data_IF_431196873467
#
_entry.id   IF_431196873467
#
_cell.length_a   1.000
_cell.length_b   1.000
_cell.length_c   1.000
_cell.angle_alpha   90.00
_cell.angle_beta   90.00
_cell.angle_gamma   90.00
#
_symmetry.space_group_name_H-M   'P 1'
#
loop_
_entity.id
_entity.type
_entity.pdbx_description
1 polymer ?
#
# COMPACT_ATOMS: atom_id res chain seq x y z
N UNK A 1 10.92 -3.82 -16.11
CA UNK A 1 12.58 -3.62 -16.02
C UNK A 1 12.73 -4.34 -14.14
N UNK A 2 13.94 -4.80 -13.54
CA UNK A 2 14.57 -5.01 -12.62
C UNK A 2 15.29 -3.63 -12.21
N UNK A 3 14.92 -3.27 -10.31
CA UNK A 3 16.25 -2.59 -9.77
C UNK A 3 17.30 -3.55 -9.53
N UNK A 4 18.13 -3.00 -9.96
CA UNK A 4 19.62 -3.48 -9.57
C UNK A 4 20.55 -2.49 -8.76
N UNK A 5 21.58 -3.45 -8.27
CA UNK A 5 22.21 -2.73 -7.42
C UNK A 5 22.81 -1.65 -7.95
N UNK A 6 23.73 -1.88 -9.31
CA UNK A 6 23.95 -0.83 -9.81
C UNK A 6 23.67 0.70 -10.28
N UNK A 7 22.18 0.04 -10.70
CA UNK A 7 21.52 1.51 -10.36
C UNK A 7 21.11 2.35 -9.31
N UNK A 8 20.75 1.46 -8.19
CA UNK A 8 20.95 2.12 -6.29
C UNK A 8 22.00 2.84 -6.49
N UNK A 9 23.16 2.46 -6.62
CA UNK A 9 24.38 3.08 -5.87
C UNK A 9 24.99 4.21 -6.97
N UNK A 10 24.39 4.13 -8.08
CA UNK A 10 24.58 5.45 -9.07
C UNK A 10 23.76 6.59 -8.99
N UNK A 11 22.58 5.80 -8.40
CA UNK A 11 21.41 7.40 -7.62
C UNK A 11 21.77 7.65 -6.08
N UNK A 12 22.34 6.87 -5.32
CA UNK A 12 22.46 7.31 -3.70
C UNK A 12 24.17 7.45 -3.50
N UNK A 13 25.34 7.41 -4.49
CA UNK A 13 26.30 7.57 -3.79
C UNK A 13 26.82 7.08 -2.54
N UNK A 14 26.07 6.34 -2.46
CA UNK A 14 26.84 5.24 -0.98
C UNK A 14 27.66 3.89 -1.73
N UNK A 15 28.38 3.44 -0.43
CA UNK A 15 28.89 2.38 -1.18
C UNK A 15 28.00 1.08 -0.84
N UNK A 16 27.43 0.88 -0.56
CA UNK A 16 26.26 -0.23 -0.17
C UNK A 16 25.05 0.29 -0.04
N UNK A 17 23.92 -1.04 -0.54
CA UNK A 17 22.66 -1.12 -0.76
C UNK A 17 21.87 -0.78 0.51
N UNK A 18 22.47 -1.49 1.59
CA UNK A 18 22.09 -1.21 3.23
C UNK A 18 22.40 -0.35 3.68
N UNK A 19 23.02 0.44 3.51
CA UNK A 19 23.24 2.18 4.04
C UNK A 19 22.22 2.94 3.42
N UNK A 20 21.41 2.37 2.15
CA UNK A 20 20.78 3.99 1.33
C UNK A 20 19.34 3.87 2.27
N UNK A 21 18.98 5.39 2.73
CA UNK A 21 17.60 5.95 3.14
C UNK A 21 17.12 6.71 2.32
N UNK A 22 17.46 7.76 1.22
CA UNK A 22 16.58 7.68 0.35
C UNK A 22 16.79 7.42 -0.43
N UNK A 23 16.00 7.39 -1.41
CA UNK A 23 15.96 6.80 -2.78
C UNK A 23 14.78 7.14 -3.81
N UNK A 24 15.74 7.70 -5.14
CA UNK A 24 14.65 8.50 -5.99
C UNK A 24 14.64 7.48 -7.50
N UNK A 25 13.48 6.91 -7.76
CA UNK A 25 13.36 5.87 -8.61
C UNK A 25 11.88 6.31 -10.14
N UNK A 26 12.05 7.48 -9.61
CA UNK A 26 10.59 8.15 -10.43
C UNK A 26 10.74 7.57 -12.00
N UNK A 27 10.28 7.14 -12.75
CA UNK A 27 10.03 7.16 -13.91
C UNK A 27 11.04 6.28 -15.09
N UNK A 28 11.22 4.94 -13.75
CA UNK A 28 12.28 4.12 -14.40
C UNK A 28 11.19 2.21 -15.01
N UNK A 29 10.11 2.21 -15.57
CA UNK A 29 9.45 1.53 -15.89
C UNK A 29 10.04 0.00 -15.39
N UNK A 30 10.22 0.34 -13.67
CA UNK A 30 10.32 -0.97 -13.14
C UNK A 30 8.99 -1.93 -12.64
N UNK A 31 9.61 -3.12 -12.50
CA UNK A 31 8.38 -4.42 -12.76
C UNK A 31 8.79 -4.73 -11.22
N UNK A 32 9.81 -5.13 -10.95
CA UNK A 32 10.31 -5.88 -9.96
C UNK A 32 11.59 -5.20 -9.12
N UNK A 33 10.86 -4.88 -7.66
CA UNK A 33 12.04 -3.99 -6.76
C UNK A 33 12.27 -4.92 -5.31
N UNK A 34 12.29 -6.08 -5.55
CA UNK A 34 12.47 -6.54 -4.26
C UNK A 34 13.98 -6.63 -4.08
N UNK A 35 15.05 -5.72 -4.78
CA UNK A 35 15.92 -5.53 -4.21
C UNK A 35 15.97 -4.23 -3.00
N UNK A 36 14.58 -4.11 -2.49
CA UNK A 36 14.36 -3.43 -1.47
C UNK A 36 14.44 -3.70 -0.55
N UNK A 37 14.16 -5.26 -0.50
CA UNK A 37 14.50 -6.23 0.77
C UNK A 37 15.64 -6.04 1.30
N UNK A 38 16.68 -5.41 1.06
CA UNK A 38 18.21 -5.71 1.41
C UNK A 38 18.61 -3.84 1.64
N UNK A 39 17.57 -2.96 1.57
CA UNK A 39 17.91 -1.67 2.15
C UNK A 39 17.03 -1.45 3.79
N UNK A 40 16.84 -2.05 4.69
CA UNK A 40 16.61 -2.15 6.50
C UNK A 40 16.53 -0.31 6.30
N UNK A 41 17.58 0.18 6.54
CA UNK A 41 17.73 1.81 6.48
C UNK A 41 16.36 2.71 6.00
N UNK A 42 15.82 2.29 4.74
CA UNK A 42 15.06 2.75 4.15
C UNK A 42 14.23 3.37 4.65
N UNK A 43 14.46 5.19 4.78
CA UNK A 43 13.50 5.88 5.28
C UNK A 43 12.15 7.05 4.20
N UNK A 44 12.77 7.17 3.03
CA UNK A 44 11.85 7.40 2.15
C UNK A 44 12.25 7.09 0.41
N UNK A 45 11.44 6.44 -0.29
CA UNK A 45 11.27 5.85 -1.63
C UNK A 45 10.11 6.67 -2.51
N UNK A 46 10.79 6.83 -3.58
CA UNK A 46 10.13 7.23 -4.48
C UNK A 46 10.75 6.21 -5.81
N UNK A 47 8.73 5.61 -6.13
CA UNK A 47 8.78 4.68 -7.01
C UNK A 47 7.65 5.56 -7.92
N UNK A 48 7.52 6.71 -8.12
CA UNK A 48 6.19 7.12 -8.89
C UNK A 48 6.38 6.80 -10.83
N UNK A 49 5.33 6.51 -11.49
CA UNK A 49 5.56 6.49 -12.76
C UNK A 49 6.35 5.08 -12.81
N UNK A 50 6.33 4.08 -12.35
CA UNK A 50 6.87 2.67 -12.57
C UNK A 50 5.41 1.76 -13.23
N UNK A 51 5.86 0.52 -12.92
CA UNK A 51 5.12 -0.22 -13.53
C UNK A 51 4.66 -2.04 -12.43
N UNK A 52 5.04 -1.60 -11.02
CA UNK A 52 4.79 -2.04 -9.63
C UNK A 52 3.50 -2.16 -9.49
N UNK A 53 3.25 -3.88 -9.32
CA UNK A 53 1.81 -4.42 -9.08
C UNK A 53 1.73 -4.72 -7.73
N UNK A 54 2.79 -5.05 -7.11
CA UNK A 54 3.31 -5.50 -5.54
C UNK A 54 3.71 -5.13 -4.76
N UNK A 55 3.12 -5.01 -3.64
CA UNK A 55 3.69 -4.29 -2.39
C UNK A 55 4.14 -5.24 -1.50
N UNK A 56 4.29 -6.34 -1.49
CA UNK A 56 5.06 -7.08 -0.96
C UNK A 56 6.13 -7.36 -0.37
N UNK A 57 6.99 -6.34 -1.64
CA UNK A 57 8.71 -6.47 -1.02
C UNK A 57 8.99 -5.63 -0.11
N UNK A 58 7.94 -4.52 0.17
CA UNK A 58 8.09 -3.63 1.09
C UNK A 58 8.07 -3.90 3.01
N UNK A 59 7.10 -4.69 3.02
CA UNK A 59 7.08 -5.29 4.01
C UNK A 59 8.31 -5.32 4.98
N UNK A 60 9.53 -5.47 4.71
CA UNK A 60 10.94 -5.92 5.43
C UNK A 60 11.27 -4.23 5.97
N UNK A 61 11.06 -3.19 4.88
CA UNK A 61 11.30 -2.04 5.10
C UNK A 61 10.98 -1.19 6.45
N UNK A 62 10.99 -1.88 7.64
CA UNK A 62 10.63 -0.91 8.89
C UNK A 62 11.14 0.01 9.24
N UNK A 63 12.10 0.78 8.84
CA UNK A 63 12.38 2.15 8.77
C UNK A 63 11.13 3.33 7.98
N UNK A 64 11.01 2.51 6.81
CA UNK A 64 10.35 3.74 5.86
C UNK A 64 9.09 4.37 6.50
N UNK A 65 9.59 5.42 6.30
CA UNK A 65 8.27 7.13 6.86
C UNK A 65 7.47 7.76 5.53
N UNK A 66 8.18 7.21 4.31
CA UNK A 66 7.10 7.39 3.46
C UNK A 66 7.84 6.79 1.99
N UNK A 67 6.37 6.80 1.10
CA UNK A 67 6.50 5.86 0.07
C UNK A 67 5.82 6.06 -1.00
N UNK A 68 6.18 6.56 -2.40
CA UNK A 68 5.21 7.37 -2.97
C UNK A 68 5.22 6.18 -4.63
N UNK A 69 4.35 5.77 -4.76
CA UNK A 69 3.98 4.42 -5.35
C UNK A 69 2.47 5.48 -7.05
N UNK A 70 2.97 6.72 -6.58
CA UNK A 70 2.08 7.32 -7.62
C UNK A 70 1.83 6.76 -9.02
N UNK A 71 1.13 6.41 -10.19
CA UNK A 71 0.86 5.93 -12.03
C UNK A 71 2.24 4.25 -11.06
N UNK A 72 1.28 3.60 -10.81
CA UNK A 72 1.77 2.31 -10.86
C UNK A 72 0.68 1.54 -11.52
N UNK A 73 0.84 -0.14 -11.44
CA UNK A 73 -0.16 -1.04 -11.82
C UNK A 73 -0.73 -2.12 -10.47
N UNK A 74 -0.71 -1.56 -9.32
CA UNK A 74 -1.05 -2.10 -8.29
C UNK A 74 -2.98 -1.97 -8.21
N UNK A 75 -3.35 -3.37 -8.87
CA UNK A 75 -4.74 -3.39 -8.71
C UNK A 75 -5.66 -3.38 -8.21
N UNK A 76 -5.13 -4.82 -7.12
CA UNK A 76 -5.71 -4.91 -5.78
C UNK A 76 -5.09 -4.32 -4.24
N UNK A 77 -6.32 -3.97 -3.94
CA UNK A 77 -6.72 -2.74 -2.80
C UNK A 77 -6.07 -3.74 -1.11
N UNK A 78 -6.23 -5.29 -1.68
CA UNK A 78 -5.49 -5.70 -0.77
C UNK A 78 -4.06 -5.62 -0.19
N UNK A 79 -3.60 -5.55 -1.82
CA UNK A 79 -1.83 -5.29 -0.99
C UNK A 79 -1.38 -4.46 -0.01
N UNK A 80 -2.75 -3.72 0.20
CA UNK A 80 -1.88 -2.91 1.57
C UNK A 80 -1.71 -3.60 2.79
N UNK A 81 -2.38 -5.10 2.93
CA UNK A 81 -1.78 -5.56 4.09
C UNK A 81 -0.39 -6.06 4.16
N UNK A 82 0.26 -5.80 3.05
CA UNK A 82 1.80 -6.09 2.81
C UNK A 82 2.20 -4.43 3.63
N UNK A 83 1.96 -3.62 3.78
CA UNK A 83 2.41 -2.14 4.63
C UNK A 83 2.11 -2.58 6.17
N UNK A 84 1.66 -3.34 6.45
CA UNK A 84 0.85 -3.32 7.64
C UNK A 84 1.85 -3.24 9.14
N UNK A 85 2.75 -3.96 8.40
CA UNK A 85 4.05 -3.70 9.54
C UNK A 85 5.14 -2.60 9.76
N UNK A 86 4.73 -2.12 8.34
CA UNK A 86 5.39 -0.71 8.31
C UNK A 86 4.88 0.24 9.41
N UNK A 87 5.23 0.20 10.46
CA UNK A 87 4.88 1.25 11.48
C UNK A 87 5.63 2.40 11.77
N UNK A 88 6.43 2.69 10.69
CA UNK A 88 7.01 4.26 10.78
C UNK A 88 6.76 4.89 9.89
N UNK A 89 5.33 3.97 9.19
CA UNK A 89 5.20 5.21 7.78
C UNK A 89 4.00 5.84 8.05
N UNK A 90 4.64 7.21 7.53
CA UNK A 90 3.58 8.38 7.94
C UNK A 90 2.86 9.17 6.38
N UNK A 91 3.31 8.70 5.23
CA UNK A 91 2.76 9.17 3.90
C UNK A 91 2.83 8.04 2.85
N UNK A 92 1.62 8.36 2.50
CA UNK A 92 1.74 7.16 0.94
C UNK A 92 0.97 7.55 -0.15
N UNK A 93 1.60 7.36 -1.41
CA UNK A 93 1.03 7.99 -2.55
C UNK A 93 0.33 6.62 -3.01
N UNK A 94 -0.67 6.42 -3.32
CA UNK A 94 -1.03 4.98 -4.66
C UNK A 94 -2.23 5.80 -5.19
N UNK A 95 -2.42 7.25 -5.65
CA UNK A 95 -3.12 8.13 -6.50
C UNK A 95 -2.88 7.42 -8.28
N UNK A 96 -2.96 7.45 -8.74
CA UNK A 96 -3.29 6.51 -10.40
C UNK A 96 -2.89 5.31 -10.37
N UNK A 97 -3.50 4.39 -9.58
CA UNK A 97 -3.59 2.98 -9.91
C UNK A 97 -4.72 2.51 -9.52
N UNK A 98 -4.96 1.26 -10.03
CA UNK A 98 -5.96 0.91 -10.64
C UNK A 98 -6.93 0.65 -9.08
N UNK A 99 -5.98 0.13 -8.10
CA UNK A 99 -6.76 0.57 -6.67
C UNK A 99 -7.10 1.16 -6.14
N UNK A 100 -6.96 2.39 -6.49
CA UNK A 100 -7.23 4.08 -6.05
C UNK A 100 -8.71 4.30 -6.22
N UNK A 101 -9.18 3.48 -7.66
CA UNK A 101 -10.33 3.76 -8.07
C UNK A 101 -11.63 2.56 -7.39
N UNK A 102 -11.28 1.40 -6.58
CA UNK A 102 -12.26 1.17 -5.79
C UNK A 102 -12.72 1.76 -5.01
N UNK A 103 -14.39 1.15 -5.01
CA UNK A 103 -15.02 1.89 -3.34
C UNK A 103 -14.79 1.61 -2.45
N UNK A 104 -14.73 2.86 -1.70
CA UNK A 104 -14.02 2.98 -0.28
C UNK A 104 -12.63 2.77 0.02
N UNK A 105 -12.03 2.95 -1.12
CA UNK A 105 -10.07 2.67 -1.37
C UNK A 105 -9.92 3.45 -0.10
N UNK A 106 -9.91 4.61 -0.14
CA UNK A 106 -9.68 5.82 1.53
C UNK A 106 -9.79 5.69 2.42
N UNK A 107 -10.88 4.96 3.00
CA UNK A 107 -11.50 3.96 4.33
C UNK A 107 -10.18 2.52 4.51
N UNK A 108 -10.46 2.06 3.69
CA UNK A 108 -9.80 0.70 3.96
C UNK A 108 -8.55 1.31 4.03
N UNK A 109 -7.53 1.83 3.31
CA UNK A 109 -6.29 2.31 3.77
C UNK A 109 -5.80 3.02 5.20
N UNK A 110 -6.84 3.71 5.39
CA UNK A 110 -6.88 4.52 6.56
C UNK A 110 -6.98 3.35 7.79
N UNK A 111 -7.68 2.34 7.89
CA UNK A 111 -8.68 1.20 8.31
C UNK A 111 -7.01 0.05 8.72
N UNK A 112 -6.05 0.32 7.42
CA UNK A 112 -5.16 -1.05 7.43
C UNK A 112 -3.80 -0.53 8.02
N UNK A 113 -3.81 0.69 7.93
CA UNK A 113 -2.82 1.61 8.49
C UNK A 113 -2.91 2.73 9.38
N UNK A 114 -3.00 2.48 10.47
CA UNK A 114 -3.73 3.38 11.73
C UNK A 114 -2.31 4.20 12.16
N UNK A 115 -0.92 4.33 11.44
CA UNK A 115 -0.30 5.38 12.07
C UNK A 115 -0.26 6.33 10.88
N UNK A 116 -0.82 6.16 9.43
CA UNK A 116 -0.15 6.69 7.89
C UNK A 116 -1.14 7.97 8.53
N UNK A 117 0.25 9.36 8.79
CA UNK A 117 -0.74 10.49 8.41
C UNK A 117 -1.70 11.64 7.09
N UNK A 118 -0.39 11.04 5.62
CA UNK A 118 -1.11 11.75 5.01
C UNK A 118 -1.39 10.27 3.34
N UNK A 119 -2.04 10.34 3.05
CA UNK A 119 -2.18 9.79 1.93
C UNK A 119 -2.70 10.72 0.75
N UNK A 120 -2.21 10.43 -0.28
CA UNK A 120 -2.45 11.09 -1.45
C UNK A 120 -2.22 12.81 -2.27
N UNK A 121 -1.44 12.67 -1.24
CA UNK A 121 -1.65 14.14 -0.93
C UNK A 121 -2.68 14.89 0.32
N UNK A 122 -3.08 14.44 0.52
CA UNK A 122 -4.36 15.02 1.62
C UNK A 122 -4.08 14.15 3.22
N UNK A 123 -4.14 15.02 4.30
CA UNK A 123 -4.03 15.11 5.37
C UNK A 123 -5.24 13.41 5.72
N UNK A 124 -4.73 12.78 6.99
CA UNK A 124 -6.22 11.67 7.19
C UNK A 124 -6.25 12.96 8.51
N UNK A 125 -7.80 13.19 8.60
CA UNK A 125 -7.99 13.82 10.00
C UNK A 125 -8.77 12.83 10.73
N UNK A 126 -8.58 13.23 11.98
CA UNK A 126 -9.31 12.16 13.34
C UNK A 126 -10.67 11.68 12.93
N UNK A 127 -11.35 12.18 12.16
CA UNK A 127 -12.62 12.11 12.02
C UNK A 127 -13.01 10.98 11.20
N UNK A 128 -11.85 11.02 9.93
CA UNK A 128 -11.87 9.54 8.87
C UNK A 128 -11.29 8.90 9.42
N UNK A 129 -10.55 8.81 10.28
CA UNK A 129 -10.03 7.46 11.20
C UNK A 129 -10.92 7.30 12.17
N UNK A 130 -12.11 7.99 12.36
CA UNK A 130 -13.19 7.45 13.49
C UNK A 130 -14.20 6.88 12.17
N UNK A 131 -14.59 6.69 11.52
CA UNK A 131 -15.64 6.63 10.42
C UNK A 131 -14.89 5.16 9.73
N UNK A 132 -13.57 5.20 9.30
CA UNK A 132 -13.16 4.12 9.05
C UNK A 132 -13.42 2.96 9.47
N UNK A 133 -12.72 3.44 11.01
CA UNK A 133 -13.02 2.37 12.51
C UNK A 133 -14.17 1.79 12.16
N UNK A 134 -14.98 2.68 12.29
CA UNK A 134 -16.93 2.03 12.76
C UNK A 134 -17.49 1.87 11.40
N UNK A 135 -17.06 1.84 10.57
CA UNK A 135 -17.69 1.24 8.96
C UNK A 135 -17.61 -0.29 9.10
N UNK A 136 -16.42 -0.68 9.57
CA UNK A 136 -16.23 -2.11 9.41
C UNK A 136 -16.90 -3.37 10.49
N UNK A 137 -17.79 -2.29 11.72
CA UNK A 137 -18.30 -2.52 12.39
C UNK A 137 -20.28 -3.51 12.06
N UNK A 138 -20.50 -2.19 10.27
CA UNK A 138 -22.10 -1.84 10.42
C UNK A 138 -22.35 -3.06 9.09
N UNK A 139 -21.04 -3.68 8.25
CA UNK A 139 -21.18 -4.64 6.94
C UNK A 139 -21.23 -6.13 7.23
N UNK A 140 -21.26 -6.17 8.34
CA UNK A 140 -21.56 -7.77 8.59
C UNK A 140 -23.00 -8.41 8.88
N UNK A 141 -24.33 -7.36 8.80
CA UNK A 141 -25.01 -7.19 9.12
C UNK A 141 -26.24 -7.28 7.84
N UNK A 142 -25.68 -7.68 5.96
CA UNK A 142 -26.74 -7.87 5.40
C UNK A 142 -26.87 -9.30 4.34
N UNK A 143 -26.09 -10.19 4.55
CA UNK A 143 -26.13 -11.38 4.16
C UNK A 143 -26.74 -13.01 4.67
N UNK A 144 -27.53 -12.46 5.40
CA UNK A 144 -28.69 -13.19 6.53
C UNK A 144 -30.13 -13.31 5.63
N UNK A 145 -30.46 -13.36 4.41
CA UNK A 145 -31.83 -13.64 4.14
C UNK A 145 -31.88 -14.18 2.71
N UNK A 146 -32.89 -15.39 1.97
CA UNK A 146 -32.88 -16.27 1.53
C UNK A 146 -32.19 -17.45 2.15
N UNK A 147 -32.43 -18.76 2.32
CA UNK A 147 -33.97 -19.43 2.11
C UNK A 147 -33.96 -20.28 3.11
N UNK A 148 -34.89 -20.03 3.91
CA UNK A 148 -36.16 -20.92 4.39
C UNK A 148 -37.64 -20.91 4.28
N UNK A 149 -38.10 -21.26 2.85
CA UNK A 149 -39.46 -21.82 2.73
C UNK A 149 -39.26 -22.65 1.74
N UNK A 150 -39.42 -23.96 1.39
CA UNK A 150 -40.66 -24.26 0.00
C UNK A 150 -40.31 -25.37 0.14
N UNK A 151 -40.55 -26.73 0.75
CA UNK A 151 -40.77 -27.96 0.82
C UNK A 151 -42.42 -28.56 0.78
N UNK A 152 -42.68 -29.13 -0.12
CA UNK A 152 -44.18 -29.48 -0.40
C UNK A 152 -44.15 -31.01 0.77
N UNK A 153 -45.29 -30.82 1.76
CA UNK A 153 -45.92 -32.16 1.62
C UNK A 153 -46.58 -32.52 1.09
N UNK A 154 -46.79 -34.12 0.76
CA UNK A 154 -48.02 -34.93 0.63
C UNK A 154 -47.97 -35.31 -0.66
N UNK A 155 -47.90 -36.44 -1.17
CA UNK A 155 -48.83 -37.45 -0.88
C UNK A 155 -47.39 -38.98 -1.38
#
# INVERSE_FOLDING_TARGET
>A
MQLSEALVLAKTKVEAVEHVRNLNLWGNGLTDVSLVRRMPLLEMLSLSVNKIGTLRHFSTCANLVELHLRKNEVADLGEVRHLVGLTRLRVLWLCDNPCAESPGYRAHVIQMLPGLAKLDNEEISGEERRVATRGAGAEVTSYRTADASSAPRSQ
#
